data_IF_541216020619
#
_entry.id   IF_541216020619
#
_cell.length_a   1.000
_cell.length_b   1.000
_cell.length_c   1.000
_cell.angle_alpha   90.00
_cell.angle_beta   90.00
_cell.angle_gamma   90.00
#
_symmetry.space_group_name_H-M   'P 1'
#
loop_
_entity.id
_entity.type
_entity.pdbx_description
1 polymer ?
#
# COMPACT_ATOMS: atom_id res chain seq x y z
N UNK A 1 -59.82 -31.04 -2.37
CA UNK A 1 -60.44 -30.15 -4.06
C UNK A 1 -58.76 -29.27 -4.34
N UNK A 2 -57.92 -29.87 -5.80
CA UNK A 2 -58.37 -31.07 -6.61
C UNK A 2 -57.31 -30.70 -7.68
N UNK A 3 -56.96 -32.13 -8.11
CA UNK A 3 -55.93 -32.35 -9.06
C UNK A 3 -55.65 -31.23 -10.34
N UNK A 4 -55.17 -31.12 -11.06
CA UNK A 4 -54.14 -31.43 -11.98
C UNK A 4 -53.08 -30.84 -12.56
N UNK A 5 -52.90 -32.28 -13.36
CA UNK A 5 -51.38 -32.19 -14.52
C UNK A 5 -51.52 -31.37 -15.64
N UNK A 6 -50.12 -31.26 -15.79
CA UNK A 6 -49.79 -31.40 -17.15
C UNK A 6 -49.83 -30.29 -18.22
N UNK A 7 -48.71 -29.79 -18.83
CA UNK A 7 -48.70 -29.74 -20.27
C UNK A 7 -47.36 -29.90 -20.69
N UNK A 8 -47.02 -30.65 -21.68
CA UNK A 8 -45.28 -30.88 -22.25
C UNK A 8 -44.99 -30.27 -23.48
N UNK A 9 -44.27 -30.07 -23.88
CA UNK A 9 -43.69 -30.00 -25.66
C UNK A 9 -42.19 -29.00 -25.71
N UNK A 10 -41.50 -28.92 -26.20
CA UNK A 10 -40.85 -30.14 -27.39
C UNK A 10 -39.51 -29.75 -27.22
N UNK A 11 -38.96 -30.94 -28.00
CA UNK A 11 -37.93 -31.83 -28.60
C UNK A 11 -37.45 -30.81 -29.10
N UNK A 12 -36.14 -30.40 -29.69
CA UNK A 12 -35.51 -30.05 -30.35
C UNK A 12 -33.64 -31.14 -30.93
N UNK A 13 -33.60 -31.58 -31.86
CA UNK A 13 -32.86 -32.68 -31.93
C UNK A 13 -31.50 -32.08 -32.01
N UNK A 14 -30.33 -32.41 -32.42
CA UNK A 14 -29.07 -32.58 -33.27
C UNK A 14 -28.25 -33.81 -33.05
N UNK A 15 -28.63 -34.91 -33.60
CA UNK A 15 -27.56 -35.24 -34.18
C UNK A 15 -26.28 -36.27 -33.79
N UNK A 16 -26.41 -37.30 -33.20
CA UNK A 16 -24.62 -38.12 -32.94
C UNK A 16 -23.61 -37.86 -33.90
N UNK A 17 -22.30 -37.60 -33.58
CA UNK A 17 -21.68 -37.84 -34.33
C UNK A 17 -20.63 -39.11 -33.87
N UNK A 18 -20.24 -40.30 -34.52
CA UNK A 18 -20.11 -41.41 -34.40
C UNK A 18 -18.23 -41.36 -34.27
N UNK A 19 -18.16 -42.31 -33.07
CA UNK A 19 -16.45 -42.89 -32.84
C UNK A 19 -16.15 -42.91 -33.95
N UNK A 20 -14.27 -42.55 -34.25
CA UNK A 20 -13.91 -43.63 -35.13
C UNK A 20 -12.98 -44.87 -34.40
N UNK A 21 -13.09 -46.09 -35.28
CA UNK A 21 -12.87 -47.18 -34.89
C UNK A 21 -11.22 -47.37 -34.38
N UNK A 22 -10.96 -48.12 -33.79
CA UNK A 22 -9.44 -48.70 -33.17
C UNK A 22 -9.09 -49.43 -34.03
N UNK A 23 -8.72 -49.23 -35.50
CA UNK A 23 -8.25 -50.88 -36.18
C UNK A 23 -7.04 -51.11 -35.53
N UNK A 24 -6.33 -52.47 -34.95
CA UNK A 24 -5.19 -52.90 -34.33
C UNK A 24 -4.40 -53.44 -35.85
N UNK A 25 -3.11 -53.31 -35.80
CA UNK A 25 -1.87 -53.58 -36.47
C UNK A 25 -1.34 -55.09 -36.22
N UNK A 26 -1.18 -55.84 -37.07
CA UNK A 26 -0.35 -57.05 -36.40
C UNK A 26 0.82 -57.53 -35.52
N UNK A 27 0.81 -58.39 -35.20
CA UNK A 27 2.09 -59.06 -34.66
C UNK A 27 2.97 -59.76 -35.80
N UNK A 28 4.47 -59.46 -35.61
CA UNK A 28 5.78 -60.28 -35.80
C UNK A 28 6.75 -59.72 -35.11
N UNK A 29 7.70 -60.70 -34.47
CA UNK A 29 9.02 -60.76 -34.11
C UNK A 29 10.13 -60.41 -35.13
N UNK A 30 10.75 -59.09 -34.92
CA UNK A 30 12.87 -60.17 -34.95
C UNK A 30 13.58 -58.79 -34.70
N UNK A 31 15.17 -59.47 -33.99
CA UNK A 31 16.02 -58.99 -33.55
C UNK A 31 16.64 -57.88 -33.65
N UNK A 32 17.69 -57.70 -32.56
CA UNK A 32 18.27 -57.18 -32.33
C UNK A 32 19.19 -56.57 -33.62
N UNK A 33 19.77 -55.21 -33.24
CA UNK A 33 21.16 -55.13 -33.76
C UNK A 33 21.56 -53.98 -33.02
N UNK A 34 22.51 -54.21 -31.88
CA UNK A 34 22.79 -53.26 -31.07
C UNK A 34 24.42 -52.70 -31.84
N UNK A 35 24.22 -51.92 -32.62
CA UNK A 35 26.12 -51.47 -32.83
C UNK A 35 26.03 -50.03 -32.61
N UNK A 36 27.15 -49.95 -31.84
CA UNK A 36 27.92 -48.72 -30.84
C UNK A 36 28.33 -47.80 -32.26
N UNK A 37 27.42 -47.10 -31.87
CA UNK A 37 28.35 -45.43 -32.53
C UNK A 37 28.57 -44.38 -31.27
N UNK A 38 29.57 -44.58 -30.48
CA UNK A 38 30.30 -43.23 -29.69
C UNK A 38 30.66 -42.08 -30.28
N UNK A 39 29.28 -41.16 -30.10
CA UNK A 39 29.58 -39.79 -31.12
C UNK A 39 29.68 -39.14 -29.79
N UNK A 40 30.80 -38.49 -28.50
CA UNK A 40 30.13 -37.68 -27.57
C UNK A 40 29.93 -36.23 -27.79
N UNK A 41 29.91 -36.08 -29.53
CA UNK A 41 29.97 -34.73 -30.06
C UNK A 41 28.77 -34.33 -30.27
N UNK A 42 27.94 -35.28 -30.69
CA UNK A 42 26.69 -34.53 -31.32
C UNK A 42 25.76 -34.49 -30.41
N UNK A 43 25.48 -35.17 -29.13
CA UNK A 43 24.67 -34.91 -27.97
C UNK A 43 24.98 -33.54 -27.06
N UNK A 44 26.23 -32.54 -27.69
CA UNK A 44 26.48 -31.89 -26.96
C UNK A 44 25.87 -30.57 -27.34
N UNK A 45 25.74 -30.83 -28.61
CA UNK A 45 25.65 -29.61 -30.04
C UNK A 45 23.54 -29.28 -29.65
N UNK A 46 23.53 -30.75 -29.78
CA UNK A 46 21.46 -31.05 -29.78
C UNK A 46 21.43 -30.72 -28.11
N UNK A 47 21.81 -30.65 -27.16
CA UNK A 47 21.76 -30.55 -26.02
C UNK A 47 21.22 -28.61 -25.67
N UNK A 48 22.56 -28.15 -26.53
CA UNK A 48 22.93 -26.68 -26.46
C UNK A 48 22.04 -25.97 -27.28
N UNK A 49 21.52 -26.69 -28.80
CA UNK A 49 20.22 -26.27 -29.60
C UNK A 49 19.69 -26.21 -28.78
N UNK A 50 18.58 -27.36 -28.34
CA UNK A 50 17.70 -27.51 -27.35
C UNK A 50 17.42 -26.53 -25.82
N UNK A 51 18.90 -26.56 -25.43
CA UNK A 51 18.75 -25.11 -24.13
C UNK A 51 18.51 -24.03 -24.85
N UNK A 52 18.88 -23.51 -26.12
CA UNK A 52 18.70 -22.41 -27.18
C UNK A 52 17.57 -22.38 -27.39
N UNK A 53 16.33 -23.40 -27.86
CA UNK A 53 15.05 -23.06 -27.70
C UNK A 53 13.81 -23.64 -26.99
N UNK A 54 14.48 -23.60 -25.56
CA UNK A 54 13.36 -23.02 -24.36
C UNK A 54 12.77 -21.40 -25.13
N UNK A 55 11.80 -20.83 -25.28
CA UNK A 55 11.44 -19.44 -25.12
C UNK A 55 11.43 -19.28 -23.62
N UNK A 56 12.15 -17.81 -23.73
CA UNK A 56 12.79 -17.38 -22.29
C UNK A 56 11.36 -17.25 -21.14
N UNK A 57 11.52 -18.06 -20.07
CA UNK A 57 10.07 -17.87 -19.52
C UNK A 57 9.35 -16.40 -19.60
N UNK A 58 8.23 -16.52 -20.31
CA UNK A 58 7.64 -15.28 -19.55
C UNK A 58 6.38 -15.30 -18.32
N UNK A 59 6.56 -15.16 -17.12
CA UNK A 59 5.79 -14.90 -15.83
C UNK A 59 4.48 -14.13 -16.17
N UNK A 60 4.23 -13.72 -17.15
CA UNK A 60 3.05 -12.68 -17.60
C UNK A 60 1.89 -13.50 -18.71
N UNK A 61 2.10 -14.78 -19.27
CA UNK A 61 1.76 -15.42 -19.74
C UNK A 61 1.41 -16.91 -19.08
N UNK A 62 1.21 -16.88 -17.33
CA UNK A 62 1.66 -17.42 -16.88
C UNK A 62 0.33 -16.91 -15.69
N UNK A 63 -0.26 -15.69 -15.75
CA UNK A 63 -1.35 -15.14 -14.94
C UNK A 63 -2.26 -15.06 -15.66
N UNK A 64 -3.54 -14.73 -14.45
CA UNK A 64 -4.83 -14.54 -14.86
C UNK A 64 -5.23 -13.87 -16.25
N UNK A 65 -6.08 -14.38 -17.35
CA UNK A 65 -6.50 -13.34 -18.07
C UNK A 65 -7.31 -12.89 -17.89
N UNK A 66 -8.50 -13.49 -16.25
CA UNK A 66 -9.57 -12.30 -16.35
C UNK A 66 -9.07 -11.07 -15.30
N UNK A 67 -7.61 -10.61 -15.63
CA UNK A 67 -7.38 -9.87 -14.07
C UNK A 67 -7.97 -8.10 -14.34
N UNK A 68 -7.61 -7.54 -13.56
CA UNK A 68 -8.34 -5.63 -13.70
C UNK A 68 -7.79 -5.12 -15.05
N UNK A 69 -8.63 -4.63 -15.75
CA UNK A 69 -8.06 -3.54 -16.54
C UNK A 69 -7.06 -2.45 -15.73
N UNK A 70 -6.39 -1.81 -17.20
CA UNK A 70 -5.22 -0.45 -17.03
C UNK A 70 -6.03 0.35 -16.28
N UNK A 71 -7.17 0.51 -16.53
CA UNK A 71 -7.82 2.20 -15.93
C UNK A 71 -8.58 1.40 -14.18
N UNK A 72 -8.75 0.29 -13.67
CA UNK A 72 -9.09 -0.66 -12.56
C UNK A 72 -8.14 -0.12 -12.00
N UNK A 73 -6.71 -0.79 -12.13
CA UNK A 73 -5.51 -0.61 -11.98
C UNK A 73 -4.99 0.58 -11.50
N UNK A 74 -5.02 1.39 -11.94
CA UNK A 74 -5.26 3.50 -11.81
C UNK A 74 -5.73 3.65 -10.43
N UNK A 75 -7.03 3.26 -10.44
CA UNK A 75 -8.04 3.63 -9.79
C UNK A 75 -7.73 3.04 -8.35
N UNK A 76 -7.31 1.96 -8.06
CA UNK A 76 -7.10 0.78 -7.00
C UNK A 76 -5.47 1.48 -6.14
N UNK A 77 -4.89 2.38 -7.71
CA UNK A 77 -3.29 2.87 -7.30
C UNK A 77 -3.82 3.97 -6.35
N UNK A 78 -4.44 4.79 -7.54
CA UNK A 78 -4.88 6.57 -6.84
C UNK A 78 -5.80 6.01 -5.35
N UNK A 79 -6.77 5.42 -5.08
CA UNK A 79 -7.02 4.81 -3.99
C UNK A 79 -6.17 4.35 -2.77
N UNK A 80 -5.48 3.59 -2.92
CA UNK A 80 -4.39 2.91 -1.95
C UNK A 80 -3.50 4.12 -1.89
N UNK A 81 -3.41 4.89 -2.56
CA UNK A 81 -1.57 6.01 -2.53
C UNK A 81 -2.25 7.39 -1.61
N UNK A 82 -3.53 7.84 -2.16
CA UNK A 82 -3.98 9.15 -1.76
C UNK A 82 -4.72 8.89 -0.46
N UNK A 83 -4.89 8.22 0.00
CA UNK A 83 -5.18 7.69 1.25
C UNK A 83 -5.80 9.59 2.24
N UNK A 84 -5.32 8.81 3.61
CA UNK A 84 -5.82 9.60 4.30
C UNK A 84 -4.67 11.08 4.42
N UNK A 85 -3.21 10.85 3.76
CA UNK A 85 -1.91 11.31 3.82
C UNK A 85 -2.21 12.99 2.63
N UNK A 86 -3.18 12.85 1.88
CA UNK A 86 -3.39 14.20 0.91
C UNK A 86 -3.93 15.11 2.18
N UNK A 87 -4.58 14.80 3.31
CA UNK A 87 -5.26 16.23 4.23
C UNK A 87 -4.36 16.09 4.41
N UNK A 88 -3.03 15.76 5.18
CA UNK A 88 -1.99 16.15 6.22
C UNK A 88 -0.77 17.32 5.16
N UNK A 89 -1.22 17.09 4.29
CA UNK A 89 -0.49 18.08 2.75
C UNK A 89 -0.34 19.54 3.54
N UNK A 90 -1.52 20.03 4.13
CA UNK A 90 -0.96 21.41 4.31
C UNK A 90 -0.32 21.60 5.67
N UNK A 91 -0.35 20.56 6.38
CA UNK A 91 0.40 20.53 7.67
C UNK A 91 2.27 20.41 7.58
N UNK A 92 2.38 19.59 6.44
CA UNK A 92 3.73 19.39 5.99
C UNK A 92 3.95 20.84 5.25
N UNK A 93 2.94 21.31 4.55
CA UNK A 93 3.38 22.92 4.07
C UNK A 93 3.85 23.97 5.06
N UNK A 94 2.94 23.66 5.95
CA UNK A 94 3.47 24.65 7.36
C UNK A 94 4.62 24.54 7.56
N UNK A 95 5.33 23.08 7.98
CA UNK A 95 6.20 22.96 8.43
C UNK A 95 7.48 23.44 7.16
N UNK A 96 7.25 23.36 6.43
CA UNK A 96 8.52 23.27 5.07
C UNK A 96 8.11 25.10 4.18
N UNK A 97 7.35 26.12 4.59
CA UNK A 97 7.07 26.69 3.78
C UNK A 97 6.30 27.37 2.33
N UNK A 98 6.26 27.70 1.67
CA UNK A 98 5.46 27.41 0.61
C UNK A 98 6.62 27.31 -0.70
N UNK A 99 7.28 27.68 -1.01
CA UNK A 99 8.54 27.49 -1.98
C UNK A 99 9.04 26.12 -2.00
N UNK A 100 9.68 26.24 -0.39
CA UNK A 100 10.25 24.96 -0.18
C UNK A 100 9.73 23.70 -0.45
N UNK A 101 8.59 23.50 0.16
CA UNK A 101 7.36 22.49 0.31
C UNK A 101 6.94 22.13 -0.92
N UNK A 102 6.90 23.11 -1.68
CA UNK A 102 6.30 22.93 -3.23
C UNK A 102 7.59 21.86 -3.86
N UNK A 103 8.96 22.37 -3.83
CA UNK A 103 9.79 22.03 -5.02
C UNK A 103 10.35 20.73 -4.18
N UNK A 104 10.08 20.24 -3.15
CA UNK A 104 10.51 19.31 -2.24
C UNK A 104 9.60 18.51 -2.43
N UNK A 105 8.09 18.22 -2.38
CA UNK A 105 7.16 17.60 -2.71
C UNK A 105 7.47 17.18 -4.16
N UNK A 106 7.51 17.64 -5.14
CA UNK A 106 7.61 17.22 -6.28
C UNK A 106 9.22 16.21 -6.30
N UNK A 107 10.23 16.49 -5.75
CA UNK A 107 11.28 15.80 -5.83
C UNK A 107 11.29 14.70 -4.95
N UNK A 108 10.80 14.51 -3.63
CA UNK A 108 10.07 13.31 -3.06
C UNK A 108 9.34 12.57 -3.78
N UNK A 109 8.29 13.16 -4.74
CA UNK A 109 6.94 12.58 -5.20
C UNK A 109 7.84 11.63 -6.44
N UNK A 110 8.76 12.32 -7.25
CA UNK A 110 9.75 11.54 -7.83
C UNK A 110 10.70 10.00 -7.09
N UNK A 111 11.12 10.63 -6.00
CA UNK A 111 12.21 9.64 -5.14
C UNK A 111 11.10 8.70 -5.09
N UNK A 112 10.19 8.77 -4.60
CA UNK A 112 9.51 7.04 -3.84
C UNK A 112 8.73 6.81 -5.10
N UNK A 113 8.32 7.49 -6.32
CA UNK A 113 8.03 6.74 -7.58
C UNK A 113 9.23 6.00 -8.17
N UNK A 114 9.84 6.38 -8.18
CA UNK A 114 10.98 6.21 -8.91
C UNK A 114 11.99 4.71 -7.93
N UNK A 115 11.45 4.62 -6.55
CA UNK A 115 11.17 3.80 -5.72
C UNK A 115 10.90 2.31 -6.08
N UNK A 116 9.02 2.65 -6.28
CA UNK A 116 8.50 1.66 -6.77
C UNK A 116 8.53 1.37 -8.25
N UNK A 117 9.02 2.12 -8.88
CA UNK A 117 9.54 1.65 -10.39
C UNK A 117 10.74 0.47 -10.83
N UNK A 118 11.47 0.67 -9.46
CA UNK A 118 12.80 -0.18 -9.00
C UNK A 118 12.37 -1.70 -8.65
N UNK A 119 11.59 -1.48 -7.56
CA UNK A 119 10.44 -2.46 -6.78
C UNK A 119 10.33 -3.70 -7.50
N UNK A 120 9.03 -2.96 -8.47
CA UNK A 120 8.08 -3.69 -9.82
C UNK A 120 9.46 -4.33 -11.15
N UNK A 121 10.30 -3.20 -11.69
CA UNK A 121 11.18 -3.67 -12.18
C UNK A 121 12.00 -4.85 -11.85
N UNK A 122 12.30 -4.68 -10.67
CA UNK A 122 13.05 -5.88 -10.04
C UNK A 122 12.23 -7.02 -9.87
N UNK A 123 11.18 -6.95 -9.15
CA UNK A 123 9.97 -8.48 -9.17
C UNK A 123 9.93 -9.18 -10.35
N UNK A 124 9.66 -8.07 -11.75
CA UNK A 124 9.32 -8.52 -12.78
C UNK A 124 10.41 -9.72 -13.64
N UNK A 125 12.25 -9.11 -13.20
CA UNK A 125 12.76 -9.90 -13.52
C UNK A 125 13.17 -10.84 -12.58
N UNK A 126 13.01 -10.78 -11.65
CA UNK A 126 13.09 -12.42 -10.27
C UNK A 126 11.91 -13.44 -10.69
N UNK A 127 11.06 -12.93 -11.26
CA UNK A 127 9.63 -13.04 -11.29
C UNK A 127 9.88 -14.09 -12.60
N UNK A 128 10.68 -13.92 -13.79
CA UNK A 128 11.41 -14.72 -15.14
C UNK A 128 12.54 -15.52 -14.21
N UNK A 129 13.81 -15.02 -13.08
CA UNK A 129 14.98 -16.05 -13.11
C UNK A 129 13.94 -17.29 -11.99
N UNK A 130 13.28 -16.79 -11.43
CA UNK A 130 12.56 -17.80 -10.28
C UNK A 130 11.66 -18.80 -10.96
N UNK A 131 11.17 -18.37 -12.04
CA UNK A 131 9.76 -19.50 -13.24
C UNK A 131 8.65 -19.53 -12.36
N UNK A 132 8.36 -17.94 -11.97
CA UNK A 132 7.04 -17.69 -10.95
C UNK A 132 6.34 -16.55 -11.90
N UNK A 133 4.82 -16.48 -11.42
CA UNK A 133 4.30 -15.72 -12.31
C UNK A 133 4.25 -14.41 -11.89
N UNK A 134 4.29 -13.96 -10.54
CA UNK A 134 3.79 -13.20 -9.72
C UNK A 134 4.36 -13.39 -7.94
N UNK A 135 5.03 -12.20 -7.74
CA UNK A 135 5.09 -12.42 -6.32
C UNK A 135 4.98 -11.42 -5.62
N UNK A 136 4.42 -11.44 -4.51
CA UNK A 136 4.48 -9.93 -3.59
C UNK A 136 5.66 -9.43 -2.89
N UNK A 137 5.65 -8.01 -2.16
CA UNK A 137 6.52 -7.55 -1.92
C UNK A 137 7.43 -8.67 -0.79
N UNK A 138 6.95 -8.99 0.15
CA UNK A 138 8.05 -9.89 1.00
C UNK A 138 8.91 -11.20 0.07
N UNK A 139 7.99 -11.96 -1.32
CA UNK A 139 8.42 -12.67 -1.55
C UNK A 139 9.39 -12.47 -2.73
N UNK A 140 9.28 -10.78 -2.75
CA UNK A 140 10.51 -10.49 -4.25
C UNK A 140 12.01 -10.42 -3.45
N UNK A 141 11.63 -9.61 -2.12
CA UNK A 141 12.81 -9.33 -1.43
C UNK A 141 13.16 -11.02 -0.92
N UNK A 142 12.85 -11.64 -0.81
CA UNK A 142 13.42 -13.46 -0.79
C UNK A 142 13.71 -13.94 -1.86
N UNK A 143 13.30 -13.89 -3.20
CA UNK A 143 14.10 -14.30 -3.74
C UNK A 143 15.39 -13.56 -4.60
N UNK A 144 15.04 -12.46 -4.72
CA UNK A 144 16.25 -11.76 -4.85
C UNK A 144 17.40 -12.07 -4.08
N UNK A 145 17.42 -12.40 -2.46
CA UNK A 145 18.46 -12.65 -1.62
C UNK A 145 18.81 -14.29 -2.03
N UNK A 146 18.10 -14.92 -2.37
CA UNK A 146 18.06 -16.44 -2.82
C UNK A 146 18.91 -16.79 -3.93
N UNK A 147 18.33 -15.96 -5.00
CA UNK A 147 19.20 -15.81 -6.46
C UNK A 147 20.24 -14.89 -6.54
N UNK A 148 20.14 -13.94 -5.55
CA UNK A 148 21.79 -12.96 -5.47
C UNK A 148 22.84 -13.34 -5.33
N UNK A 149 23.96 -12.91 -4.23
CA UNK A 149 25.89 -13.47 -4.30
C UNK A 149 25.71 -14.07 -3.51
N UNK A 150 26.12 -15.06 -3.42
CA UNK A 150 26.83 -16.11 -2.20
C UNK A 150 26.75 -15.19 -1.38
N UNK A 151 27.01 -14.70 -0.59
CA UNK A 151 27.15 -14.44 0.57
C UNK A 151 26.06 -13.57 1.22
N UNK A 152 25.08 -13.10 0.32
CA UNK A 152 23.89 -12.91 0.95
C UNK A 152 22.83 -13.45 1.12
N UNK A 153 22.83 -14.87 -0.02
CA UNK A 153 21.70 -15.60 0.40
C UNK A 153 20.81 -16.53 1.30
N UNK A 154 22.25 -16.37 2.28
CA UNK A 154 21.44 -16.73 3.85
C UNK A 154 20.41 -15.96 4.73
N UNK A 155 20.30 -14.94 3.93
CA UNK A 155 19.60 -13.33 4.92
C UNK A 155 18.22 -13.73 3.91
N UNK A 156 17.99 -14.40 2.43
CA UNK A 156 16.55 -14.02 1.84
C UNK A 156 15.23 -15.01 3.11
N UNK A 157 15.72 -15.35 4.06
CA UNK A 157 14.31 -15.54 4.86
C UNK A 157 14.31 -14.25 5.71
N UNK A 158 15.42 -13.52 6.23
CA UNK A 158 15.21 -12.69 6.95
C UNK A 158 14.76 -11.46 5.93
N UNK A 159 15.23 -11.57 4.83
CA UNK A 159 14.99 -10.00 4.23
C UNK A 159 13.16 -10.08 3.96
N UNK A 160 12.39 -11.75 3.87
CA UNK A 160 11.41 -11.80 3.99
C UNK A 160 10.27 -11.51 4.87
N UNK A 161 11.08 -11.76 6.16
CA UNK A 161 10.41 -11.60 7.62
C UNK A 161 10.74 -9.97 7.91
N UNK A 162 11.69 -9.29 7.04
CA UNK A 162 12.09 -7.69 7.92
C UNK A 162 10.17 -7.80 7.04
N UNK A 163 10.39 -7.62 5.48
CA UNK A 163 9.43 -6.53 4.94
C UNK A 163 7.95 -7.03 5.54
N UNK A 164 8.06 -8.27 5.70
CA UNK A 164 6.51 -8.74 6.44
C UNK A 164 5.88 -8.12 7.33
N UNK A 165 6.96 -7.94 8.45
CA UNK A 165 6.98 -7.42 9.73
C UNK A 165 7.08 -5.58 9.96
N UNK A 166 7.82 -4.83 9.02
CA UNK A 166 7.41 -4.03 8.64
C UNK A 166 6.28 -3.54 8.04
N UNK A 167 6.28 -4.58 7.38
CA UNK A 167 4.55 -3.65 6.36
C UNK A 167 3.10 -4.01 7.43
N UNK A 168 3.19 -5.19 8.02
CA UNK A 168 2.28 -5.37 9.27
C UNK A 168 2.62 -3.97 10.46
N UNK A 169 3.45 -3.56 10.45
CA UNK A 169 4.07 -2.42 11.88
C UNK A 169 3.21 -1.36 10.94
N UNK A 170 3.49 -1.20 9.99
CA UNK A 170 2.88 -0.10 8.94
C UNK A 170 1.64 0.15 9.09
N UNK A 171 0.62 -1.02 8.54
CA UNK A 171 -0.65 -1.03 8.83
C UNK A 171 -1.27 -0.67 10.03
N UNK A 172 -0.81 -1.33 11.01
CA UNK A 172 -0.75 -1.15 12.69
C UNK A 172 -1.08 0.23 12.86
N UNK A 173 0.62 1.14 12.73
CA UNK A 173 0.38 2.20 13.10
C UNK A 173 -0.46 3.45 12.58
N UNK A 174 -0.54 2.86 11.03
CA UNK A 174 -1.64 3.97 10.28
C UNK A 174 -3.10 3.56 10.86
N UNK A 175 -3.39 2.27 11.45
CA UNK A 175 -4.43 2.50 11.94
C UNK A 175 -5.21 3.14 13.74
N UNK A 176 -3.50 3.45 14.13
CA UNK A 176 -3.72 4.25 15.04
C UNK A 176 -3.94 5.75 14.84
N UNK A 177 -3.41 5.95 13.49
CA UNK A 177 -3.95 7.60 12.90
C UNK A 177 -4.98 7.44 12.55
N UNK A 178 -5.75 6.52 12.25
CA UNK A 178 -7.16 6.24 11.57
C UNK A 178 -7.92 6.51 12.99
N UNK A 179 -7.89 5.84 14.03
CA UNK A 179 -8.41 5.79 15.38
C UNK A 179 -8.47 7.40 15.72
N UNK A 180 -7.32 7.94 16.07
CA UNK A 180 -6.79 9.27 16.39
C UNK A 180 -8.29 10.51 15.84
N UNK A 181 -8.04 10.00 14.06
CA UNK A 181 -8.86 10.93 13.45
C UNK A 181 -10.16 10.55 13.30
N UNK A 182 -10.26 9.30 13.44
CA UNK A 182 -12.44 9.19 13.58
C UNK A 182 -12.38 10.07 15.07
N UNK A 183 -11.73 9.56 16.23
CA UNK A 183 -12.36 10.67 17.08
C UNK A 183 -11.96 11.92 17.34
N UNK A 184 -11.42 12.50 16.74
CA UNK A 184 -11.30 14.06 15.98
C UNK A 184 -12.33 14.55 15.60
N UNK A 185 -12.95 14.10 14.59
CA UNK A 185 -13.76 14.27 13.23
C UNK A 185 -15.28 14.42 14.10
N UNK A 186 -15.03 13.57 15.38
CA UNK A 186 -16.47 13.45 15.96
C UNK A 186 -16.30 14.12 16.94
N UNK A 187 -15.25 14.40 17.75
CA UNK A 187 -15.40 15.46 18.77
C UNK A 187 -15.20 17.05 18.19
N UNK A 188 -14.84 17.32 17.39
CA UNK A 188 -14.98 18.80 17.02
C UNK A 188 -16.64 18.91 16.61
N UNK A 189 -17.09 17.83 15.71
CA UNK A 189 -18.58 18.34 15.40
C UNK A 189 -19.48 18.16 16.90
N UNK A 190 -19.31 17.06 17.83
CA UNK A 190 -20.43 16.92 18.52
C UNK A 190 -19.97 17.73 19.79
N UNK A 191 -18.55 18.38 20.41
CA UNK A 191 -18.36 18.69 21.08
C UNK A 191 -19.01 20.41 20.81
N UNK A 192 -18.88 20.82 19.48
CA UNK A 192 -19.41 22.41 18.88
C UNK A 192 -21.13 22.65 19.28
N UNK A 193 -21.70 21.26 18.78
CA UNK A 193 -23.19 21.19 18.07
C UNK A 193 -23.88 20.84 19.07
N UNK A 194 -23.26 20.24 20.29
CA UNK A 194 -23.95 20.03 21.80
C UNK A 194 -23.82 20.61 23.22
N UNK A 195 -22.40 21.67 22.92
CA UNK A 195 -21.96 22.02 23.93
C UNK A 195 -21.73 21.38 24.39
N UNK A 196 -21.06 20.22 24.26
CA UNK A 196 -20.13 19.52 24.98
C UNK A 196 -18.79 19.73 25.43
N UNK A 197 -18.14 19.39 26.21
CA UNK A 197 -16.37 19.84 26.43
C UNK A 197 -16.20 18.38 26.68
N UNK A 198 -16.05 17.13 26.29
CA UNK A 198 -15.46 16.16 26.29
C UNK A 198 -14.09 16.32 26.01
N UNK A 199 -13.53 15.39 26.78
CA UNK A 199 -11.83 15.28 25.96
C UNK A 199 -11.66 14.21 25.12
N UNK A 200 -10.98 14.50 24.18
CA UNK A 200 -10.52 13.67 22.44
C UNK A 200 -10.42 12.24 22.97
N UNK A 201 -9.76 12.05 24.42
CA UNK A 201 -9.53 10.29 25.02
C UNK A 201 -11.04 9.26 24.76
N UNK A 202 -12.00 10.46 24.87
CA UNK A 202 -13.30 9.58 25.42
C UNK A 202 -13.80 9.26 24.07
N UNK A 203 -13.26 10.48 22.61
CA UNK A 203 -13.46 9.60 21.45
C UNK A 203 -12.73 8.85 20.88
N UNK A 204 -11.71 8.74 21.51
CA UNK A 204 -10.36 7.45 21.17
C UNK A 204 -10.92 6.23 21.62
N UNK A 205 -11.65 6.15 22.95
CA UNK A 205 -12.40 5.31 23.39
C UNK A 205 -13.81 4.33 23.08
N UNK A 206 -14.44 5.29 22.41
CA UNK A 206 -15.78 5.15 21.39
C UNK A 206 -15.48 4.72 19.84
N UNK A 207 -14.52 5.63 19.52
CA UNK A 207 -13.86 4.85 18.18
C UNK A 207 -13.72 3.33 17.86
N UNK A 208 -13.01 3.08 19.00
CA UNK A 208 -12.65 1.58 18.97
C UNK A 208 -13.32 0.53 18.85
N UNK A 209 -14.88 0.85 19.34
CA UNK A 209 -15.82 0.22 19.39
C UNK A 209 -16.17 -0.26 17.88
N UNK A 210 -16.38 0.43 16.90
CA UNK A 210 -16.80 0.37 15.99
C UNK A 210 -15.52 -0.57 15.03
N UNK A 211 -14.58 -0.26 15.43
CA UNK A 211 -13.10 -0.23 14.83
C UNK A 211 -13.19 -1.99 15.39
N UNK A 212 -13.64 -2.51 15.90
CA UNK A 212 -13.73 -3.70 17.04
C UNK A 212 -14.67 -4.76 15.96
N UNK A 213 -15.79 -3.93 15.82
CA UNK A 213 -16.69 -4.64 14.96
C UNK A 213 -16.08 -4.79 13.52
N UNK A 214 -15.67 -3.85 12.77
CA UNK A 214 -15.16 -3.99 11.36
C UNK A 214 -13.97 -4.98 11.26
N UNK A 215 -13.22 -4.53 12.56
CA UNK A 215 -12.00 -5.14 12.15
C UNK A 215 -11.87 -7.07 12.73
N UNK A 216 -13.32 -7.38 13.26
CA UNK A 216 -13.54 -9.17 12.43
C UNK A 216 -14.35 -9.68 11.63
N UNK A 217 -14.61 -8.60 9.94
CA UNK A 217 -14.45 -9.14 9.24
C UNK A 217 -13.11 -9.99 8.81
N UNK A 218 -13.23 -10.96 8.27
CA UNK A 218 -12.56 -11.71 7.66
C UNK A 218 -12.49 -12.53 6.22
N UNK A 219 -13.41 -11.50 5.83
CA UNK A 219 -13.64 -12.19 4.26
C UNK A 219 -13.91 -10.44 3.76
N UNK A 220 -12.41 -10.10 2.55
CA UNK A 220 -12.26 -9.67 1.76
C UNK A 220 -13.52 -8.59 1.38
N UNK A 221 -14.19 -9.81 0.48
CA UNK A 221 -15.77 -9.83 -0.14
C UNK A 221 -16.84 -8.89 0.34
N UNK A 222 -16.57 -9.02 2.11
CA UNK A 222 -18.01 -8.34 2.94
C UNK A 222 -17.44 -6.95 2.68
N UNK A 223 -16.18 -6.76 2.81
CA UNK A 223 -15.62 -4.90 2.79
C UNK A 223 -15.33 -4.35 1.79
N UNK A 224 -15.39 -5.09 0.40
CA UNK A 224 -16.19 -4.40 -0.89
C UNK A 224 -17.16 -3.18 -0.90
N UNK A 225 -18.45 -3.30 -0.51
CA UNK A 225 -19.45 -2.20 -0.32
C UNK A 225 -18.99 -0.94 0.29
N UNK A 226 -18.33 -1.60 1.44
CA UNK A 226 -17.94 -0.54 2.05
C UNK A 226 -17.01 0.46 2.18
N UNK A 227 -16.00 -0.29 1.34
CA UNK A 227 -14.48 0.20 0.58
C UNK A 227 -15.21 0.91 -1.00
N UNK A 228 -16.41 0.72 -1.33
CA UNK A 228 -17.16 1.58 -2.43
C UNK A 228 -18.02 3.05 -1.97
N UNK A 229 -18.58 2.37 -0.99
CA UNK A 229 -19.22 3.58 0.09
C UNK A 229 -17.56 4.86 0.65
N UNK A 230 -16.92 4.60 0.88
CA UNK A 230 -15.89 5.23 1.50
C UNK A 230 -15.02 6.37 0.87
N UNK A 231 -15.07 5.81 -0.87
CA UNK A 231 -14.43 6.14 -1.63
C UNK A 231 -15.87 7.56 -2.36
N UNK A 232 -16.93 7.08 -2.24
CA UNK A 232 -18.17 8.39 -2.40
C UNK A 232 -17.85 9.45 -1.31
N UNK A 233 -17.60 8.99 -0.15
CA UNK A 233 -17.45 9.82 1.30
C UNK A 233 -16.33 10.92 0.98
N UNK A 234 -14.87 10.10 0.79
CA UNK A 234 -13.95 10.46 0.02
C UNK A 234 -13.89 11.99 -0.72
N UNK A 235 -14.94 11.50 -1.78
CA UNK A 235 -14.83 12.41 -2.82
C UNK A 235 -15.57 13.50 -3.00
N UNK A 236 -16.68 13.72 -1.81
CA UNK A 236 -17.89 14.51 -1.54
C UNK A 236 -17.02 15.32 -0.77
N UNK A 237 -16.11 14.52 0.30
CA UNK A 237 -15.06 15.58 1.36
C UNK A 237 -14.66 16.20 0.67
N UNK A 238 -13.40 15.63 -0.26
CA UNK A 238 -12.59 16.28 -1.20
C UNK A 238 -13.46 17.57 -1.39
N UNK A 239 -14.38 17.43 -2.30
CA UNK A 239 -15.58 18.41 -3.03
C UNK A 239 -15.11 19.36 -1.89
N UNK A 240 -16.00 19.40 -1.03
CA UNK A 240 -16.13 20.03 0.33
C UNK A 240 -15.13 20.82 0.64
N UNK A 241 -13.72 19.92 1.34
CA UNK A 241 -12.53 21.03 1.56
C UNK A 241 -12.08 21.84 -0.03
N UNK A 242 -11.79 21.36 -1.08
CA UNK A 242 -11.54 22.32 -2.26
C UNK A 242 -12.67 23.31 -2.16
N UNK A 243 -14.02 23.35 -1.90
CA UNK A 243 -14.73 24.64 -1.49
C UNK A 243 -14.51 25.70 -0.54
N UNK A 244 -14.20 25.23 0.27
CA UNK A 244 -13.64 25.78 1.54
C UNK A 244 -12.65 26.55 1.61
N UNK A 245 -11.55 25.65 0.66
CA UNK A 245 -10.22 26.14 0.17
C UNK A 245 -10.11 27.45 -0.29
N UNK A 246 -11.41 27.74 -1.35
CA UNK A 246 -11.21 28.94 -2.33
C UNK A 246 -12.30 29.98 -2.12
N UNK A 247 -13.47 29.77 -1.08
CA UNK A 247 -14.28 30.68 -0.74
C UNK A 247 -14.04 31.85 -0.60
N UNK A 248 -12.96 31.73 0.12
CA UNK A 248 -12.20 33.27 0.86
C UNK A 248 -10.78 33.44 -0.04
N UNK A 249 -10.49 35.01 -0.09
CA UNK A 249 -9.39 35.58 -1.24
C UNK A 249 -8.48 34.57 -0.30
N UNK A 250 -7.52 34.50 -1.35
CA UNK A 250 -6.30 33.30 -0.39
C UNK A 250 -5.13 34.73 -0.60
N UNK A 251 -4.67 34.69 0.96
CA UNK A 251 -3.73 35.46 1.55
C UNK A 251 -2.25 34.88 1.54
N UNK A 252 -1.13 35.35 0.34
CA UNK A 252 0.07 35.02 0.39
C UNK A 252 1.36 35.41 1.40
N UNK A 253 1.34 36.88 1.45
CA UNK A 253 2.59 37.80 1.93
C UNK A 253 2.94 37.53 3.45
N UNK A 254 1.56 37.06 4.28
CA UNK A 254 2.09 36.55 5.63
C UNK A 254 2.72 35.08 5.74
N UNK A 255 3.07 34.09 4.77
CA UNK A 255 3.65 32.85 4.66
C UNK A 255 5.14 33.11 4.75
N UNK A 256 5.65 32.17 5.15
CA UNK A 256 6.73 31.90 4.88
C UNK A 256 7.33 31.36 3.58
N UNK A 257 8.05 31.59 2.78
CA UNK A 257 8.77 30.74 1.53
C UNK A 257 9.50 29.47 1.90
N UNK A 258 10.17 29.96 3.28
CA UNK A 258 10.85 28.68 3.80
C UNK A 258 10.80 29.04 5.26
N UNK A 259 10.04 27.63 5.77
CA UNK A 259 10.03 27.90 7.36
C UNK A 259 11.33 27.40 8.06
N UNK A 260 11.03 27.05 8.86
CA UNK A 260 12.50 26.66 9.83
C UNK A 260 12.94 25.76 9.83
N UNK A 261 14.27 25.53 10.46
CA UNK A 261 15.28 24.29 9.35
C UNK A 261 14.53 23.12 10.97
N UNK A 262 14.26 23.65 11.99
CA UNK A 262 14.23 22.35 12.86
C UNK A 262 12.18 21.48 12.39
N UNK A 263 11.68 22.29 11.40
CA UNK A 263 10.75 21.89 11.21
C UNK A 263 10.33 21.24 9.56
N UNK A 264 11.48 21.30 9.14
CA UNK A 264 11.73 20.69 7.92
C UNK A 264 11.70 19.04 7.89
N UNK A 265 12.24 18.11 9.47
CA UNK A 265 12.05 16.55 9.08
C UNK A 265 10.35 16.37 9.23
N UNK A 266 9.74 17.20 10.37
CA UNK A 266 8.66 16.74 9.94
C UNK A 266 7.51 16.93 8.59
N UNK A 267 7.95 18.15 7.81
CA UNK A 267 7.84 17.65 6.55
C UNK A 267 7.85 16.59 5.70
N UNK A 268 9.72 15.84 5.65
CA UNK A 268 9.50 15.05 4.97
C UNK A 268 9.23 13.90 5.52
N UNK A 269 9.08 13.66 6.61
CA UNK A 269 8.11 12.55 7.34
C UNK A 269 6.36 12.55 6.76
N UNK A 270 5.86 13.55 7.42
CA UNK A 270 4.90 14.26 6.56
C UNK A 270 4.23 13.50 5.15
N UNK A 271 5.12 14.22 4.08
CA UNK A 271 5.09 13.92 2.60
C UNK A 271 5.58 12.53 2.12
N UNK A 272 6.56 11.87 2.72
CA UNK A 272 6.82 10.46 2.46
C UNK A 272 6.11 9.65 3.61
N UNK A 273 4.98 9.84 4.37
CA UNK A 273 3.80 9.38 4.94
C UNK A 273 2.99 9.16 3.72
N UNK A 274 2.52 10.44 3.30
CA UNK A 274 1.51 10.53 2.65
C UNK A 274 1.67 9.93 1.02
N UNK A 275 3.06 9.82 0.64
CA UNK A 275 3.32 9.25 -0.45
C UNK A 275 3.61 7.86 -0.05
N UNK A 276 2.79 7.45 0.52
CA UNK A 276 2.32 5.80 1.01
C UNK A 276 1.82 5.04 -0.07
N UNK A 277 2.01 3.76 -0.79
CA UNK A 277 1.25 2.82 -1.66
C UNK A 277 1.76 1.66 -1.59
N UNK A 278 3.31 1.85 -1.75
CA UNK A 278 3.95 0.44 -1.72
C UNK A 278 3.50 -0.93 -1.58
N UNK A 279 2.48 -1.14 -0.11
CA UNK A 279 1.89 -2.29 -0.06
C UNK A 279 1.00 -2.76 -1.00
N UNK A 280 0.37 -1.76 -1.80
CA UNK A 280 -0.93 -2.15 -2.56
C UNK A 280 -0.02 -2.22 -4.00
N UNK A 281 0.87 -1.50 -4.22
CA UNK A 281 1.80 -1.95 -5.36
C UNK A 281 1.77 -3.08 -6.69
N UNK A 282 2.32 -4.21 -5.22
CA UNK A 282 2.56 -5.53 -5.95
C UNK A 282 1.30 -6.44 -6.15
N UNK A 283 0.30 -5.94 -4.80
CA UNK A 283 -1.14 -6.82 -5.63
C UNK A 283 -1.80 -6.06 -6.51
N UNK A 284 -1.96 -5.23 -6.58
CA UNK A 284 -2.85 -4.12 -8.08
C UNK A 284 -2.10 -4.84 -9.13
N UNK A 285 -0.53 -4.93 -9.08
CA UNK A 285 0.50 -5.26 -10.23
C UNK A 285 -0.18 -6.62 -11.10
N UNK A 286 -0.21 -7.54 -9.99
CA UNK A 286 -0.11 -9.21 -9.96
C UNK A 286 -1.61 -9.36 -10.31
N UNK A 287 -2.37 -7.95 -9.91
CA UNK A 287 -3.91 -8.59 -10.36
C UNK A 287 -4.41 -7.83 -12.12
N UNK A 288 -3.41 -7.42 -12.28
CA UNK A 288 -4.09 -6.81 -13.73
C UNK A 288 -3.55 -8.01 -14.98
N UNK A 289 -4.70 -7.89 -15.82
CA UNK A 289 -4.77 -8.32 -17.19
C UNK A 289 -3.61 -8.31 -17.98
N UNK A 290 -2.91 -7.40 -17.65
CA UNK A 290 -1.60 -6.64 -18.83
C UNK A 290 -0.61 -6.17 -18.39
N UNK A 291 0.24 -7.13 -17.41
CA UNK A 291 1.11 -6.08 -16.22
C UNK A 291 2.24 -5.38 -17.11
N UNK A 292 2.76 -5.40 -18.38
CA UNK A 292 3.75 -4.76 -18.89
C UNK A 292 2.94 -3.19 -18.64
N UNK A 293 1.81 -3.08 -19.18
CA UNK A 293 0.86 -1.57 -19.16
C UNK A 293 1.45 -1.13 -17.65
N UNK A 294 2.06 -1.67 -16.85
CA UNK A 294 1.78 -0.93 -15.62
C UNK A 294 3.40 -0.13 -15.19
N UNK A 295 4.44 -0.59 -16.12
CA UNK A 295 5.21 0.45 -16.05
C UNK A 295 5.85 0.69 -17.75
N UNK A 296 4.60 0.65 -18.52
CA UNK A 296 4.81 1.25 -19.43
C UNK A 296 5.13 2.60 -19.77
N UNK A 297 4.63 3.31 -21.11
CA UNK A 297 5.05 4.79 -21.12
C UNK A 297 3.68 4.98 -22.42
N UNK A 298 2.86 5.88 -21.70
CA UNK A 298 2.45 5.91 -20.17
C UNK A 298 1.79 5.20 -19.49
N UNK A 299 3.17 4.76 -18.24
CA UNK A 299 2.06 3.34 -17.73
C UNK A 299 1.16 4.22 -16.66
N UNK A 300 0.42 2.53 -16.47
CA UNK A 300 -0.42 2.77 -14.86
C UNK A 300 0.22 3.56 -13.60
N UNK A 301 1.48 2.77 -13.48
CA UNK A 301 2.49 3.64 -12.22
C UNK A 301 2.65 5.08 -12.03
N UNK A 302 3.08 5.34 -13.42
CA UNK A 302 3.22 6.85 -14.08
C UNK A 302 2.59 8.03 -13.75
N UNK A 303 1.37 7.40 -14.27
CA UNK A 303 -0.01 8.40 -14.46
C UNK A 303 -0.52 8.36 -13.06
N UNK A 304 -0.74 7.13 -11.97
CA UNK A 304 -0.72 7.13 -11.02
C UNK A 304 -0.46 8.17 -10.02
N UNK A 305 0.72 8.15 -10.11
CA UNK A 305 2.01 9.00 -9.09
C UNK A 305 1.97 10.32 -9.56
N UNK A 306 2.01 10.82 -10.99
CA UNK A 306 1.89 12.10 -11.23
C UNK A 306 0.69 12.73 -10.86
N UNK A 307 -0.62 11.93 -10.62
CA UNK A 307 -1.86 12.71 -10.00
C UNK A 307 -1.55 12.69 -8.64
N UNK A 308 -1.41 11.61 -7.90
CA UNK A 308 -1.41 11.31 -6.52
C UNK A 308 -0.14 13.33 -6.58
N UNK A 309 1.37 13.41 -6.36
CA UNK A 309 2.00 14.20 -6.34
C UNK A 309 1.29 15.70 -6.96
N UNK A 310 0.98 15.68 -7.58
CA UNK A 310 -0.04 16.69 -7.87
C UNK A 310 -1.33 17.32 -7.13
N UNK A 311 -2.06 16.50 -6.96
CA UNK A 311 -3.04 16.63 -5.80
C UNK A 311 -2.64 17.05 -4.24
N UNK A 312 -1.03 16.09 -4.38
CA UNK A 312 -0.25 16.79 -2.72
C UNK A 312 0.22 18.16 -3.00
N UNK A 313 0.63 18.41 -3.90
CA UNK A 313 1.08 19.73 -4.38
C UNK A 313 0.20 20.85 -4.11
N UNK A 314 -0.88 20.82 -4.62
CA UNK A 314 -2.11 21.32 -4.71
C UNK A 314 -2.43 21.55 -3.68
N UNK A 315 -3.13 20.66 -2.65
CA UNK A 315 -3.90 20.80 -1.71
C UNK A 315 -2.83 20.98 -0.37
N UNK A 316 -1.61 20.98 -0.43
CA UNK A 316 -0.85 21.45 0.35
C UNK A 316 -0.25 22.61 0.49
N UNK A 317 -0.34 22.84 -0.69
CA UNK A 317 -0.26 24.82 -1.31
C UNK A 317 -0.88 25.59 -0.77
N UNK A 318 -2.34 25.13 -1.44
CA UNK A 318 -3.26 25.99 -0.98
C UNK A 318 -3.95 26.10 0.15
N UNK A 319 -3.93 24.77 0.75
CA UNK A 319 -4.30 24.41 2.07
C UNK A 319 -3.31 25.46 3.04
N UNK A 320 -2.25 25.34 2.85
CA UNK A 320 -1.52 25.97 3.85
C UNK A 320 -1.65 27.65 3.57
N UNK A 321 -1.83 27.98 2.40
CA UNK A 321 -2.20 29.75 2.15
C UNK A 321 -3.84 30.03 2.77
N UNK A 322 -4.60 29.25 2.96
CA UNK A 322 -5.87 29.27 3.07
C UNK A 322 -5.84 29.46 4.84
N UNK A 323 -5.52 28.14 5.42
CA UNK A 323 -5.24 28.29 6.79
C UNK A 323 -3.86 28.78 7.34
N UNK A 324 -2.84 29.25 7.21
CA UNK A 324 -1.89 29.64 7.47
C UNK A 324 -1.73 28.41 8.81
N UNK A 325 -1.25 29.56 9.97
CA UNK A 325 -0.56 29.02 11.10
C UNK A 325 -1.82 28.32 12.02
N UNK A 326 -3.04 28.08 11.40
CA UNK A 326 -4.65 27.47 12.19
C UNK A 326 -4.28 26.08 11.65
N UNK A 327 -3.92 25.48 10.04
CA UNK A 327 -3.44 24.57 9.66
C UNK A 327 -3.75 23.26 11.00
N UNK A 328 -4.16 22.54 10.96
CA UNK A 328 -4.42 21.36 11.72
C UNK A 328 -3.32 19.78 11.09
N UNK A 329 -3.32 18.53 11.93
CA UNK A 329 -2.82 17.63 11.15
C UNK A 329 -3.80 17.36 10.14
N UNK A 330 -4.97 17.76 9.84
CA UNK A 330 -5.94 17.27 8.84
C UNK A 330 -6.52 18.48 8.09
N UNK A 331 -6.58 18.87 6.99
CA UNK A 331 -7.29 20.14 6.45
C UNK A 331 -9.27 19.81 6.60
N UNK A 332 -9.50 18.52 6.86
CA UNK A 332 -10.94 18.54 7.22
C UNK A 332 -11.28 18.92 8.44
N UNK A 333 -10.14 19.06 9.37
CA UNK A 333 -10.38 19.44 10.93
C UNK A 333 -10.50 20.63 11.08
N UNK A 334 -9.57 21.90 9.83
CA UNK A 334 -9.77 23.20 9.37
C UNK A 334 -11.28 23.35 8.91
N UNK A 335 -12.45 22.96 8.81
CA UNK A 335 -13.37 23.28 8.34
C UNK A 335 -13.94 23.77 9.27
N UNK A 336 -14.79 25.29 8.92
CA UNK A 336 -15.81 26.04 9.69
C UNK A 336 -16.61 25.32 10.79
N UNK A 337 -16.66 25.25 12.09
CA UNK A 337 -18.06 25.01 13.05
C UNK A 337 -18.92 25.49 12.63
N UNK A 338 -20.04 24.69 12.99
CA UNK A 338 -21.34 24.96 12.75
C UNK A 338 -22.59 25.42 11.52
N UNK A 339 -20.92 25.41 10.60
CA UNK A 339 -21.89 25.16 9.31
C UNK A 339 -21.90 23.49 8.77
N UNK A 340 -23.31 23.28 9.09
CA UNK A 340 -23.92 21.77 8.24
C UNK A 340 -23.03 21.09 6.89
N UNK A 341 -22.39 21.99 6.34
CA UNK A 341 -21.44 21.24 5.11
C UNK A 341 -19.97 20.97 5.27
N UNK A 342 -19.77 21.77 6.85
CA UNK A 342 -18.43 21.24 7.10
C UNK A 342 -17.92 20.43 8.00
N UNK A 343 -19.32 20.36 8.92
CA UNK A 343 -19.89 19.31 9.59
C UNK A 343 -19.76 18.09 9.58
N UNK A 344 -20.81 18.47 8.35
CA UNK A 344 -21.25 16.79 7.38
C UNK A 344 -19.79 16.34 6.58
N UNK A 345 -18.78 17.39 5.84
CA UNK A 345 -17.56 16.53 5.56
C UNK A 345 -16.46 15.82 6.87
N UNK A 346 -16.54 16.61 7.74
CA UNK A 346 -16.02 16.05 8.91
C UNK A 346 -16.27 14.19 9.12
N UNK A 347 -17.43 14.42 9.46
CA UNK A 347 -18.12 13.21 9.65
C UNK A 347 -18.04 12.35 8.74
N UNK A 348 -18.44 12.50 7.24
CA UNK A 348 -18.46 11.61 6.08
C UNK A 348 -16.94 11.18 5.79
N UNK A 349 -16.01 12.20 6.33
CA UNK A 349 -14.65 11.65 6.45
C UNK A 349 -14.21 10.62 7.17
N UNK A 350 -14.68 11.00 8.67
CA UNK A 350 -14.84 9.79 10.06
C UNK A 350 -15.52 8.08 9.44
N UNK A 351 -16.47 8.30 9.45
CA UNK A 351 -16.78 7.05 8.53
C UNK A 351 -16.43 6.12 7.38
N UNK A 352 -15.98 7.33 6.48
CA UNK A 352 -15.01 6.50 5.42
C UNK A 352 -13.59 5.93 5.76
N UNK A 353 -13.01 6.98 7.13
CA UNK A 353 -11.51 6.37 7.31
C UNK A 353 -12.23 5.16 8.39
N UNK A 354 -13.08 4.77 9.04
CA UNK A 354 -13.61 3.76 9.22
C UNK A 354 -13.64 2.55 8.44
N UNK A 355 -14.78 2.88 7.47
CA UNK A 355 -14.24 1.44 6.50
C UNK A 355 -12.77 1.20 5.99
N UNK A 356 -12.52 2.51 5.71
CA UNK A 356 -11.26 1.76 5.42
C UNK A 356 -9.74 1.36 6.14
N UNK A 357 -10.18 1.69 7.54
CA UNK A 357 -9.77 0.46 8.57
C UNK A 357 -10.40 -0.78 8.64
N UNK A 358 -11.19 -0.95 8.32
CA UNK A 358 -11.40 -2.45 7.95
C UNK A 358 -10.73 -3.22 6.80
N UNK A 359 -10.21 -2.69 5.99
CA UNK A 359 -9.66 -3.00 4.85
C UNK A 359 -7.96 -2.87 4.80
N UNK A 360 -7.58 -2.44 5.78
CA UNK A 360 -6.40 -2.26 6.27
C UNK A 360 -5.64 -2.85 6.37
N UNK A 361 -6.72 -3.24 8.02
CA UNK A 361 -6.48 -4.09 9.11
C UNK A 361 -6.91 -5.56 8.78
N UNK A 362 -7.58 -5.76 7.54
CA UNK A 362 -7.67 -7.01 6.71
C UNK A 362 -5.98 -7.85 6.38
N UNK A 363 -5.02 -7.02 5.66
CA UNK A 363 -3.71 -7.40 4.93
C UNK A 363 -2.79 -7.81 6.50
N UNK A 364 -2.40 -7.18 7.53
CA UNK A 364 -1.73 -7.28 8.45
C UNK A 364 -2.57 -8.85 9.39
N UNK A 365 -3.19 -8.79 9.63
CA UNK A 365 -4.14 -9.78 10.00
C UNK A 365 -4.07 -11.19 9.48
N UNK A 366 -4.31 -10.93 8.05
CA UNK A 366 -3.74 -12.13 7.04
C UNK A 366 -2.27 -12.35 7.58
N UNK A 367 -1.57 -11.65 7.15
CA UNK A 367 -0.24 -11.86 7.40
C UNK A 367 -0.18 -12.54 8.69
N UNK A 368 -0.38 -11.99 9.52
CA UNK A 368 0.09 -12.42 10.67
C UNK A 368 -0.76 -13.96 11.38
N UNK A 369 -1.92 -14.15 11.00
CA UNK A 369 -2.48 -15.74 11.17
C UNK A 369 -1.79 -16.60 10.33
N UNK A 370 -1.53 -16.50 8.52
CA UNK A 370 -0.57 -17.12 8.23
C UNK A 370 1.03 -17.39 8.51
N UNK A 371 1.62 -16.61 9.49
CA UNK A 371 2.81 -16.48 10.24
C UNK A 371 2.28 -17.64 11.14
N UNK A 372 1.56 -17.35 12.37
CA UNK A 372 0.89 -18.41 13.57
C UNK A 372 0.14 -19.33 13.75
N UNK A 373 -0.77 -19.22 12.45
CA UNK A 373 -2.02 -20.33 12.32
C UNK A 373 -1.18 -21.79 13.56
N UNK A 374 0.16 -22.45 12.40
CA UNK A 374 0.37 -23.76 13.07
C UNK A 374 0.66 -24.07 14.61
N UNK A 375 0.79 -22.90 14.96
CA UNK A 375 0.85 -22.85 16.80
C UNK A 375 -0.44 -23.31 17.40
N UNK A 376 -1.42 -23.70 16.78
CA UNK A 376 -2.69 -23.70 17.23
C UNK A 376 -3.58 -25.05 16.48
N UNK A 377 -4.55 -25.54 17.37
CA UNK A 377 -5.03 -26.25 17.17
C UNK A 377 -6.35 -25.98 16.40
N UNK A 378 -7.07 -26.73 15.26
CA UNK A 378 -7.66 -26.68 14.10
C UNK A 378 -8.60 -26.30 14.58
N UNK A 379 -9.55 -26.81 15.52
CA UNK A 379 -10.53 -26.11 16.18
C UNK A 379 -10.50 -24.84 17.36
N UNK A 380 -9.38 -24.55 17.32
CA UNK A 380 -9.23 -23.30 18.22
C UNK A 380 -9.24 -21.82 17.26
N UNK A 381 -8.97 -22.16 16.03
CA UNK A 381 -9.06 -21.55 14.95
C UNK A 381 -9.07 -20.38 15.17
N UNK A 382 -10.49 -20.57 14.87
CA UNK A 382 -11.46 -19.29 14.95
C UNK A 382 -11.48 -18.32 15.99
N UNK A 383 -11.70 -18.84 17.58
CA UNK A 383 -11.78 -18.43 18.99
C UNK A 383 -9.68 -17.65 19.11
N UNK A 384 -9.18 -18.29 18.72
CA UNK A 384 -7.63 -17.71 18.45
C UNK A 384 -7.89 -16.04 18.01
N UNK A 385 -8.11 -16.16 16.39
CA UNK A 385 -8.28 -15.06 15.37
C UNK A 385 -8.87 -14.41 16.21
N UNK A 386 -10.26 -14.68 16.57
CA UNK A 386 -11.27 -13.31 17.01
C UNK A 386 -10.69 -12.84 18.31
N UNK A 387 -10.00 -13.45 19.38
CA UNK A 387 -8.89 -12.80 20.65
C UNK A 387 -7.54 -12.01 20.20
N UNK A 388 -7.09 -12.58 18.95
CA UNK A 388 -5.44 -12.09 18.55
C UNK A 388 -6.09 -10.94 17.54
N UNK A 389 -7.27 -10.66 16.95
CA UNK A 389 -7.62 -9.35 15.82
C UNK A 389 -7.99 -8.06 17.69
N UNK A 390 -8.95 -9.23 18.29
CA UNK A 390 -9.46 -7.86 19.77
C UNK A 390 -8.49 -7.28 20.32
N UNK A 391 -7.35 -8.13 20.39
CA UNK A 391 -6.31 -7.36 21.60
C UNK A 391 -5.33 -6.52 20.40
N UNK A 392 -5.08 -6.74 19.32
CA UNK A 392 -4.29 -5.59 18.71
C UNK A 392 -5.29 -4.33 18.13
N UNK A 393 -6.50 -4.84 18.03
CA UNK A 393 -7.31 -3.79 17.86
C UNK A 393 -7.17 -2.76 19.57
N UNK A 394 -7.24 -3.09 20.66
CA UNK A 394 -7.20 -3.09 21.99
C UNK A 394 -5.48 -2.25 21.99
N UNK A 395 -4.69 -2.86 21.55
CA UNK A 395 -3.45 -2.22 21.79
C UNK A 395 -3.37 -1.03 20.73
N UNK A 396 -3.70 -0.81 19.73
CA UNK A 396 -3.94 0.04 18.77
C UNK A 396 -4.63 0.96 19.11
N UNK A 397 -5.97 0.52 20.02
CA UNK A 397 -6.56 1.99 20.29
C UNK A 397 -5.84 2.33 22.08
N UNK A 398 -5.09 1.81 23.11
CA UNK A 398 -4.25 2.15 23.48
C UNK A 398 -2.75 2.58 23.26
N UNK A 399 -2.71 2.85 22.44
CA UNK A 399 -1.35 3.56 21.45
C UNK A 399 -1.98 4.94 21.20
N UNK A 400 -3.11 4.93 20.42
CA UNK A 400 -4.25 6.23 19.99
C UNK A 400 -4.23 6.83 21.35
N UNK A 401 -4.69 6.44 22.59
CA UNK A 401 -4.83 7.27 23.62
C UNK A 401 -3.93 7.79 23.99
N UNK A 402 -2.73 6.91 24.13
CA UNK A 402 -1.44 7.34 24.78
C UNK A 402 -0.84 8.72 23.91
N UNK A 403 -0.93 8.79 22.98
CA UNK A 403 -1.02 10.12 22.05
C UNK A 403 -2.10 10.58 20.85
N UNK A 404 -3.09 11.37 21.75
CA UNK A 404 -4.37 11.70 21.04
C UNK A 404 -3.75 13.14 20.13
N UNK A 405 -2.48 13.42 19.81
CA UNK A 405 -2.27 14.58 18.87
C UNK A 405 -2.22 13.92 17.33
N UNK A 406 -2.84 14.20 16.26
CA UNK A 406 -2.62 13.34 15.04
C UNK A 406 -1.13 13.84 14.26
N UNK A 407 -0.76 14.81 14.23
CA UNK A 407 -0.14 15.23 13.54
C UNK A 407 1.51 14.35 13.76
N UNK A 408 1.86 14.46 15.09
CA UNK A 408 2.99 14.15 15.24
C UNK A 408 3.16 12.24 14.93
N UNK A 409 1.91 11.57 15.32
CA UNK A 409 1.21 10.08 15.04
C UNK A 409 2.11 9.65 13.26
N UNK A 410 1.20 10.51 12.34
CA UNK A 410 1.69 10.68 10.88
C UNK A 410 3.01 10.56 10.81
N UNK A 411 3.64 11.90 11.49
CA UNK A 411 5.22 12.07 11.17
C UNK A 411 6.13 11.00 11.78
N UNK A 412 6.03 10.35 12.57
CA UNK A 412 6.45 9.10 13.15
C UNK A 412 6.23 7.72 12.38
N UNK A 413 5.06 7.23 11.75
CA UNK A 413 5.05 6.47 10.85
C UNK A 413 5.41 6.90 9.47
N UNK A 414 5.26 7.95 9.01
CA UNK A 414 6.38 8.19 7.84
C UNK A 414 7.54 7.93 8.55
N UNK A 415 8.13 8.81 9.04
CA UNK A 415 9.83 8.46 9.32
C UNK A 415 9.80 7.03 9.17
N UNK A 416 9.28 6.36 10.70
CA UNK A 416 10.01 4.90 10.55
C UNK A 416 9.73 3.81 9.37
N UNK A 417 8.59 4.17 9.17
CA UNK A 417 7.85 2.64 8.65
C UNK A 417 8.04 3.39 6.77
N UNK A 418 7.75 4.32 6.30
CA UNK A 418 7.73 4.40 4.75
C UNK A 418 9.46 4.88 4.46
N UNK A 419 10.12 4.99 5.43
CA UNK A 419 11.36 5.17 4.97
C UNK A 419 12.22 3.98 4.40
N UNK A 420 11.86 3.19 5.50
CA UNK A 420 12.89 1.83 5.52
C UNK A 420 11.64 1.23 4.21
N UNK A 421 10.28 0.81 4.32
CA UNK A 421 9.77 0.24 3.04
C UNK A 421 9.38 0.60 1.89
N UNK A 422 9.62 2.14 1.78
CA UNK A 422 9.16 2.86 0.60
C UNK A 422 10.42 2.92 -0.25
N UNK A 423 11.62 3.06 0.61
CA UNK A 423 12.74 3.71 0.07
C UNK A 423 14.32 3.05 0.08
N UNK A 424 14.24 2.46 1.01
CA UNK A 424 15.03 1.29 1.95
C UNK A 424 15.15 0.07 1.61
N UNK A 425 14.06 -0.32 1.19
CA UNK A 425 13.92 -2.13 0.83
C UNK A 425 14.88 -2.27 -0.78
N UNK A 426 13.41 -1.01 -1.33
CA UNK A 426 14.17 -1.06 -2.72
C UNK A 426 15.02 -0.99 -3.51
N UNK A 427 15.85 0.10 -2.43
CA UNK A 427 16.91 0.13 -2.80
C UNK A 427 18.51 -0.56 -2.66
N UNK A 428 18.18 -1.46 -1.35
CA UNK A 428 18.93 -2.69 -1.22
C UNK A 428 18.08 -3.56 -2.18
N UNK A 429 17.22 -4.12 -2.38
CA UNK A 429 16.62 -4.99 -3.20
C UNK A 429 16.91 -4.99 -4.74
N UNK A 430 17.55 -3.69 -5.28
CA UNK A 430 17.72 -3.68 -6.36
C UNK A 430 19.61 -3.79 -6.53
N UNK A 431 20.11 -3.34 -5.96
CA UNK A 431 21.77 -3.65 -5.79
C UNK A 431 22.10 -4.93 -5.40
N UNK A 432 21.41 -6.10 -5.11
CA UNK A 432 21.17 -7.47 -4.66
C UNK A 432 20.94 -8.37 -6.17
N UNK A 433 20.00 -7.95 -6.47
CA UNK A 433 19.73 -8.40 -7.72
C UNK A 433 20.73 -7.95 -8.78
N UNK A 434 20.77 -6.79 -8.84
CA UNK A 434 22.04 -6.12 -10.08
C UNK A 434 23.49 -6.41 -10.06
N UNK A 435 23.83 -7.43 -8.85
CA UNK A 435 24.94 -7.45 -8.44
C UNK A 435 25.92 -8.85 -9.45
N UNK A 436 26.95 -8.43 -9.82
CA UNK A 436 28.01 -7.57 -10.00
C UNK A 436 27.58 -6.52 -10.88
N UNK A 437 26.93 -6.97 -11.87
CA UNK A 437 27.06 -5.85 -13.28
C UNK A 437 25.76 -4.31 -12.42
N UNK A 438 26.23 -3.65 -12.21
CA UNK A 438 25.19 -2.70 -11.66
C UNK A 438 25.72 -1.00 -12.53
N UNK A 439 26.00 -1.75 -13.75
CA UNK A 439 26.54 -0.48 -14.92
C UNK A 439 27.78 0.42 -15.04
N UNK A 440 27.62 1.22 -16.20
CA UNK A 440 29.02 1.78 -16.30
C UNK A 440 29.43 2.81 -15.00
N UNK A 441 30.32 2.44 -14.45
CA UNK A 441 30.95 3.27 -13.11
C UNK A 441 29.86 3.21 -11.67
N UNK A 442 29.40 1.93 -12.14
CA UNK A 442 28.40 1.56 -10.57
C UNK A 442 27.18 2.55 -10.55
N UNK A 443 27.41 3.01 -11.17
CA UNK A 443 26.03 4.52 -11.04
C UNK A 443 24.92 4.13 -9.92
N UNK A 444 23.91 2.86 -10.43
CA UNK A 444 23.40 1.84 -9.67
C UNK A 444 23.24 2.53 -8.29
N UNK A 445 24.30 1.69 -8.24
CA UNK A 445 25.42 1.47 -6.23
C UNK A 445 24.92 2.96 -5.97
N UNK A 446 25.69 3.76 -6.30
CA UNK A 446 26.04 5.39 -6.08
C UNK A 446 24.23 5.53 -5.80
N UNK A 447 23.64 5.62 -6.38
CA UNK A 447 21.93 6.03 -6.58
C UNK A 447 21.22 5.17 -5.43
N UNK A 448 21.57 4.33 -5.22
CA UNK A 448 21.10 3.16 -4.10
C UNK A 448 21.76 3.22 -2.61
N UNK A 449 22.62 3.84 -2.58
CA UNK A 449 23.57 4.24 -1.71
C UNK A 449 22.56 5.40 -1.20
N UNK A 450 22.81 6.43 -2.09
CA UNK A 450 21.81 8.19 -1.74
C UNK A 450 20.74 7.34 -1.13
N UNK A 451 20.06 7.01 -1.98
CA UNK A 451 18.76 6.80 -1.66
C UNK A 451 18.49 5.92 0.08
N UNK A 452 19.37 4.57 0.30
CA UNK A 452 19.30 4.44 1.41
C UNK A 452 20.08 5.33 2.81
N UNK A 453 20.78 6.11 2.16
CA UNK A 453 21.20 7.36 2.83
C UNK A 453 20.18 8.24 3.32
N UNK A 454 19.63 9.12 2.33
CA UNK A 454 18.02 9.91 2.53
C UNK A 454 17.26 9.07 3.17
N UNK A 455 17.11 7.45 3.28
CA UNK A 455 15.93 7.26 4.03
C UNK A 455 16.32 6.76 5.44
N UNK A 456 17.77 6.42 5.97
CA UNK A 456 18.00 6.35 7.22
C UNK A 456 18.10 8.08 7.84
N UNK A 457 18.28 9.40 7.31
CA UNK A 457 18.47 10.45 7.52
C UNK A 457 17.04 10.79 7.85
N UNK A 458 16.15 10.65 6.82
CA UNK A 458 14.52 10.53 7.28
C UNK A 458 13.54 9.80 8.36
N UNK A 459 14.05 8.57 8.08
CA UNK A 459 13.92 8.07 9.35
C UNK A 459 14.30 8.72 10.81
N UNK A 460 15.74 8.95 11.35
CA UNK A 460 15.98 9.41 12.42
C UNK A 460 16.02 10.78 12.60
N UNK A 461 15.78 11.83 11.76
CA UNK A 461 15.44 12.85 11.52
C UNK A 461 14.11 13.09 12.16
N UNK A 462 13.16 12.55 11.22
CA UNK A 462 11.71 12.63 11.75
C UNK A 462 10.95 11.82 12.34
N UNK A 463 11.83 10.57 13.01
CA UNK A 463 11.67 10.21 14.23
C UNK A 463 11.86 11.24 15.65
N UNK A 464 12.96 11.45 15.31
CA UNK A 464 13.02 12.45 16.60
C UNK A 464 12.42 13.80 16.80
N UNK A 465 12.03 14.41 15.69
CA UNK A 465 11.07 15.82 15.55
C UNK A 465 9.78 14.93 16.23
N UNK A 466 8.99 14.32 15.61
CA UNK A 466 7.86 13.52 16.17
C UNK A 466 8.05 13.45 17.52
N UNK A 467 8.96 12.64 18.14
CA UNK A 467 9.46 11.97 19.70
C UNK A 467 9.24 13.32 20.62
N UNK A 468 10.08 14.44 20.08
CA UNK A 468 10.35 15.62 20.41
C UNK A 468 8.11 16.32 21.13
N UNK A 469 8.08 16.48 19.43
CA UNK A 469 6.91 16.91 19.57
C UNK A 469 5.37 16.09 20.71
N UNK A 470 5.78 14.98 20.89
CA UNK A 470 5.39 13.91 21.77
C UNK A 470 5.41 14.20 23.40
N UNK A 471 6.73 14.76 23.53
CA UNK A 471 7.57 14.86 24.89
C UNK A 471 7.11 15.94 25.14
N UNK A 472 6.92 17.48 24.33
CA UNK A 472 6.54 18.47 24.46
C UNK A 472 5.13 18.58 24.92
N UNK A 473 4.49 17.87 24.13
CA UNK A 473 3.13 17.94 24.59
C UNK A 473 2.28 17.95 26.29
N UNK A 474 3.24 16.29 26.59
CA UNK A 474 2.90 16.40 27.95
C UNK A 474 4.02 16.66 29.29
N UNK A 475 4.86 17.85 28.89
CA UNK A 475 5.44 18.00 29.53
C UNK A 475 5.02 20.16 29.73
N UNK A 476 4.17 20.39 28.86
CA UNK A 476 3.07 21.55 28.52
C UNK A 476 2.34 21.02 29.64
N UNK A 477 1.31 19.96 29.82
CA UNK A 477 0.40 19.99 30.74
C UNK A 477 0.66 19.22 32.39
N UNK A 478 2.43 19.78 32.59
CA UNK A 478 2.55 19.61 33.85
C UNK A 478 3.25 20.80 34.50
N UNK A 479 2.82 21.85 33.48
CA UNK A 479 2.94 23.28 34.10
C UNK A 479 1.45 23.97 34.69
#
# INVERSE_FOLDING_TARGET
>A
MTDNAGFKADEETYSSATAPTQENPPPYTSSMNLQNDFSSKANLTEKNELALSEDPYNPFDHRDPKGASAGGALAHLLKGSLGTGILAMPMAFHNAGLVFGMCMTLIVGFLCTHCVHILVKTSHNICRDAKVPALGFAETAEKVFEYGPKGVRRYSNFAKQFVDIALMATYYAASCVYVVFIAESFHDVINYDCGITWDIRIYIAFAIIPCLFIGQIRNLRWLVPFSLMANIFIVITFAITLYYMFDETLVYSNKPLIAKASSIPLFFATVIFAMEGIGAVMPVENSMRKPQQFLGCPGVLNISMFTVVALYAIIGFFGYVRFGDAVRGSVTLNLPYGNWLGDTAKLLMAVAILFTFGLQFFIPSDILWRKIKHNFSPEKHNITQILLRTGIILIIGAVAEAIPDLEPFISLVGAVFFSLLGIFVPSVVETVYLWPNLGWCKWKLIKNILLAVFAILALIAGAVASIGEIIDMYSSDSD
#
